data_IF_658488916118
#
_entry.id   IF_658488916118
#
_cell.length_a   1.000
_cell.length_b   1.000
_cell.length_c   1.000
_cell.angle_alpha   90.00
_cell.angle_beta   90.00
_cell.angle_gamma   90.00
#
_symmetry.space_group_name_H-M   'P 1'
#
loop_
_entity.id
_entity.type
_entity.pdbx_description
1 polymer ?
#
# COMPACT_ATOMS: atom_id res chain seq x y z
N UNK A 1 -9.20 -1.28 -10.43
CA UNK A 1 -10.47 -0.84 -11.22
C UNK A 1 -10.51 -1.32 -12.66
N UNK A 2 -11.25 -1.71 -13.28
CA UNK A 2 -10.96 -2.53 -14.74
C UNK A 2 -11.34 -1.36 -15.58
N UNK A 3 -10.39 -0.45 -16.46
CA UNK A 3 -10.78 0.61 -16.86
C UNK A 3 -12.03 0.60 -18.19
N UNK A 4 -12.31 -0.33 -18.24
CA UNK A 4 -13.08 -1.03 -19.63
C UNK A 4 -14.33 -1.44 -19.64
N UNK A 5 -14.83 -1.68 -18.13
CA UNK A 5 -16.49 -2.28 -18.10
C UNK A 5 -17.29 -1.06 -18.22
N UNK A 6 -18.25 -1.40 -18.88
CA UNK A 6 -19.49 -0.49 -19.78
C UNK A 6 -20.65 -0.79 -18.88
N UNK A 7 -20.13 -1.56 -17.57
CA UNK A 7 -21.39 -2.17 -16.89
C UNK A 7 -21.39 -1.39 -15.80
N UNK A 8 -22.00 -0.32 -15.02
CA UNK A 8 -22.52 0.13 -14.13
C UNK A 8 -21.17 -0.16 -12.91
N UNK A 9 -20.41 0.09 -12.86
CA UNK A 9 -19.10 0.35 -11.81
C UNK A 9 -19.20 1.19 -10.86
N UNK A 10 -20.00 1.53 -9.81
CA UNK A 10 -20.67 2.32 -8.44
C UNK A 10 -18.92 2.56 -8.29
N UNK A 11 -17.98 3.77 -8.17
CA UNK A 11 -16.78 4.11 -7.45
C UNK A 11 -16.79 3.62 -5.86
N UNK A 12 -16.26 3.04 -5.32
CA UNK A 12 -16.26 2.83 -3.64
C UNK A 12 -16.35 4.68 -2.95
N UNK A 13 -17.07 4.71 -2.56
CA UNK A 13 -17.35 5.85 -1.67
C UNK A 13 -16.12 6.08 -1.07
N UNK A 14 -15.90 7.20 -0.82
CA UNK A 14 -14.24 7.87 0.20
C UNK A 14 -13.97 7.13 1.05
N UNK A 15 -15.18 7.19 2.02
CA UNK A 15 -15.27 6.38 3.32
C UNK A 15 -14.78 5.12 3.26
N UNK A 16 -15.05 4.64 1.66
CA UNK A 16 -14.87 2.96 1.65
C UNK A 16 -13.69 2.42 1.89
N UNK A 17 -13.49 3.94 0.63
CA UNK A 17 -11.52 3.59 0.36
C UNK A 17 -10.77 4.05 1.09
N UNK A 18 -11.01 4.76 2.27
CA UNK A 18 -10.02 5.38 3.72
C UNK A 18 -10.11 4.12 4.89
N UNK A 19 -10.38 2.62 4.32
CA UNK A 19 -10.61 1.39 5.01
C UNK A 19 -9.31 0.74 4.33
N UNK A 20 -8.69 1.17 3.29
CA UNK A 20 -7.73 0.76 2.61
C UNK A 20 -6.49 1.08 3.12
N UNK A 21 -5.60 0.00 3.42
CA UNK A 21 -3.75 0.63 4.09
C UNK A 21 -3.28 1.55 3.11
N UNK A 22 -3.04 1.11 1.20
CA UNK A 22 -2.37 1.57 0.25
C UNK A 22 -3.42 1.56 -0.93
N UNK A 23 -3.31 2.45 -1.56
CA UNK A 23 -3.41 2.32 -3.29
C UNK A 23 -1.98 2.39 -3.61
N UNK A 24 -2.27 1.30 -4.71
CA UNK A 24 -1.32 0.76 -5.62
C UNK A 24 -2.07 0.57 -6.85
N UNK A 25 -1.29 2.17 -7.66
CA UNK A 25 -1.58 2.25 -9.10
C UNK A 25 -0.36 1.39 -9.99
N UNK A 26 -1.29 0.50 -11.27
CA UNK A 26 -0.65 -1.11 -11.73
C UNK A 26 -0.34 -0.45 -13.18
N UNK A 27 0.56 -0.20 -13.61
CA UNK A 27 -0.08 0.03 -15.16
C UNK A 27 0.57 -0.88 -15.53
N UNK A 28 0.31 -1.08 -17.24
CA UNK A 28 0.78 -2.23 -18.04
C UNK A 28 2.37 -2.75 -18.21
N UNK A 29 2.88 -3.83 -18.19
CA UNK A 29 4.35 -4.01 -18.24
C UNK A 29 4.76 -3.39 -19.45
N UNK A 30 5.84 -2.57 -19.14
CA UNK A 30 7.03 -2.44 -20.57
C UNK A 30 7.32 -3.87 -21.34
N UNK A 31 7.53 -3.82 -22.88
CA UNK A 31 7.56 -5.19 -23.60
C UNK A 31 8.74 -6.11 -23.30
N UNK A 32 9.56 -6.14 -22.33
CA UNK A 32 10.31 -6.83 -22.23
C UNK A 32 9.74 -7.59 -20.84
N UNK A 33 9.03 -7.17 -19.92
CA UNK A 33 8.68 -7.83 -18.70
C UNK A 33 7.56 -8.31 -19.43
N UNK A 34 7.31 -7.93 -20.54
CA UNK A 34 5.76 -8.80 -21.20
C UNK A 34 6.22 -9.90 -21.45
N UNK A 35 7.60 -10.06 -22.26
CA UNK A 35 8.17 -11.25 -23.08
C UNK A 35 8.47 -12.32 -21.69
N UNK A 36 8.74 -11.99 -20.88
CA UNK A 36 9.41 -12.27 -19.64
C UNK A 36 8.16 -13.16 -19.06
N UNK A 37 7.11 -12.41 -18.77
CA UNK A 37 5.42 -13.27 -18.66
C UNK A 37 5.05 -13.86 -19.45
N UNK A 38 5.40 -13.86 -20.93
CA UNK A 38 4.58 -14.97 -21.86
C UNK A 38 5.94 -16.04 -21.74
N UNK A 39 6.92 -15.84 -21.58
CA UNK A 39 8.07 -17.32 -21.67
C UNK A 39 8.06 -18.11 -20.49
N UNK A 40 7.32 -17.32 -19.40
CA UNK A 40 7.28 -17.87 -17.75
C UNK A 40 6.47 -18.82 -17.85
N UNK A 41 4.74 -18.05 -18.27
CA UNK A 41 3.56 -19.13 -18.34
C UNK A 41 3.96 -20.33 -19.40
N UNK A 42 4.49 -19.53 -20.38
CA UNK A 42 4.82 -21.12 -21.47
C UNK A 42 5.80 -22.24 -20.36
N UNK A 43 6.67 -21.71 -19.65
CA UNK A 43 7.50 -22.63 -19.05
C UNK A 43 6.46 -23.61 -18.08
N UNK A 44 6.02 -23.01 -17.93
CA UNK A 44 5.01 -23.69 -16.46
C UNK A 44 4.11 -24.57 -16.90
N UNK A 45 3.12 -24.14 -18.25
CA UNK A 45 2.74 -25.16 -18.62
C UNK A 45 2.94 -26.07 -19.45
N UNK A 46 4.20 -25.79 -19.91
CA UNK A 46 5.38 -27.66 -20.47
C UNK A 46 5.74 -28.40 -19.39
N UNK A 47 5.93 -27.35 -17.57
CA UNK A 47 6.66 -28.19 -16.69
C UNK A 47 5.49 -29.19 -16.16
N UNK A 48 5.01 -30.32 -15.88
CA UNK A 48 3.75 -30.95 -15.40
C UNK A 48 4.53 -31.12 -13.92
N UNK A 49 4.44 -30.46 -13.17
CA UNK A 49 4.76 -30.43 -11.50
C UNK A 49 5.99 -29.86 -10.88
N UNK A 50 5.80 -28.65 -11.81
CA UNK A 50 6.63 -27.89 -11.28
C UNK A 50 6.61 -27.59 -9.19
N UNK A 51 8.18 -27.87 -8.44
CA UNK A 51 8.04 -27.98 -7.05
C UNK A 51 7.74 -26.70 -6.73
N UNK A 52 6.64 -26.29 -6.30
CA UNK A 52 5.78 -25.63 -5.50
C UNK A 52 7.36 -25.25 -4.41
N UNK A 53 7.30 -23.25 -4.39
CA UNK A 53 8.53 -23.30 -3.22
C UNK A 53 7.46 -23.78 -1.75
N UNK A 54 8.69 -23.73 -0.89
CA UNK A 54 8.17 -24.08 0.59
C UNK A 54 7.42 -23.17 1.39
N UNK A 55 5.79 -23.69 1.35
CA UNK A 55 4.87 -22.29 2.46
C UNK A 55 5.47 -22.17 3.43
N UNK A 56 5.46 -20.59 3.73
CA UNK A 56 5.68 -19.74 4.91
C UNK A 56 4.80 -20.34 5.84
N UNK A 57 5.31 -21.06 7.29
CA UNK A 57 4.65 -21.73 8.02
C UNK A 57 3.99 -20.54 8.85
N UNK A 58 2.76 -20.48 9.17
CA UNK A 58 1.61 -19.24 9.74
C UNK A 58 2.62 -18.94 11.03
N UNK A 59 2.79 -19.49 11.54
CA UNK A 59 3.63 -19.35 12.96
C UNK A 59 4.52 -18.37 12.74
N UNK A 60 5.34 -18.01 11.44
CA UNK A 60 6.34 -17.33 11.05
C UNK A 60 5.40 -15.92 10.84
N UNK A 61 3.95 -16.02 10.10
CA UNK A 61 3.47 -14.75 9.84
C UNK A 61 3.54 -14.42 11.33
N UNK A 62 3.18 -14.94 12.35
CA UNK A 62 2.11 -14.49 13.66
C UNK A 62 3.70 -14.18 14.64
N UNK A 63 4.50 -14.64 14.25
CA UNK A 63 5.81 -14.10 15.22
C UNK A 63 6.27 -12.84 14.29
N UNK A 64 6.02 -12.60 12.88
CA UNK A 64 6.61 -11.23 12.30
C UNK A 64 5.77 -10.54 12.71
N UNK A 65 5.01 -10.90 12.82
CA UNK A 65 3.54 -9.31 13.29
C UNK A 65 3.93 -8.98 14.91
N UNK A 66 3.90 -9.71 15.60
CA UNK A 66 4.28 -9.36 16.93
C UNK A 66 5.77 -8.38 16.71
N UNK A 67 6.50 -9.13 15.93
CA UNK A 67 7.90 -8.28 15.78
C UNK A 67 7.76 -7.42 15.31
N UNK A 68 7.10 -7.01 14.34
CA UNK A 68 6.89 -5.49 13.65
C UNK A 68 6.23 -4.32 15.03
N UNK A 69 4.94 -4.91 16.10
CA UNK A 69 4.43 -4.16 16.68
C UNK A 69 5.53 -3.86 18.07
N UNK A 70 6.47 -4.72 18.32
CA UNK A 70 8.27 -4.49 19.47
C UNK A 70 8.36 -3.37 18.17
N UNK A 71 8.44 -2.75 17.45
CA UNK A 71 9.25 -2.36 16.99
C UNK A 71 8.96 -0.55 17.07
N UNK A 72 10.29 -0.24 18.16
CA UNK A 72 10.25 1.34 18.60
C UNK A 72 10.02 2.38 17.60
N UNK A 73 8.98 3.18 17.41
CA UNK A 73 9.07 4.59 17.01
C UNK A 73 9.35 5.69 17.63
N UNK A 74 10.82 6.23 16.97
CA UNK A 74 11.52 7.93 18.08
C UNK A 74 9.81 8.96 18.02
N UNK A 75 9.95 9.36 18.77
CA UNK A 75 8.86 10.25 19.46
C UNK A 75 8.97 11.49 18.15
N UNK A 76 10.36 11.82 18.02
CA UNK A 76 10.36 13.13 16.59
C UNK A 76 9.17 11.92 14.83
N UNK A 77 9.78 10.85 15.13
CA UNK A 77 8.78 10.47 13.37
C UNK A 77 7.58 10.29 13.86
N UNK A 78 7.31 9.73 15.17
CA UNK A 78 5.54 9.67 15.80
C UNK A 78 4.47 10.96 15.04
N UNK A 79 5.61 12.01 15.76
CA UNK A 79 5.30 13.67 15.34
C UNK A 79 5.22 13.81 13.79
N UNK A 80 6.08 13.87 13.59
CA UNK A 80 5.92 13.86 12.01
C UNK A 80 4.93 12.94 11.38
N UNK A 81 4.35 11.83 11.32
CA UNK A 81 3.59 11.39 10.81
C UNK A 81 2.50 11.91 11.05
N UNK A 82 2.28 12.54 12.38
CA UNK A 82 0.94 13.58 12.73
C UNK A 82 0.61 14.59 12.29
N UNK A 83 1.88 15.65 12.33
CA UNK A 83 2.10 16.49 11.24
C UNK A 83 1.96 16.51 9.91
N UNK A 84 2.54 15.33 9.40
CA UNK A 84 2.12 15.05 7.93
C UNK A 84 0.26 15.39 7.39
N UNK A 85 -0.09 14.66 8.47
CA UNK A 85 -1.55 14.02 8.86
C UNK A 85 -2.72 15.40 8.45
N UNK A 86 -1.94 16.33 9.77
CA UNK A 86 -2.56 17.87 9.82
C UNK A 86 -2.25 18.45 8.93
N UNK A 87 -1.28 18.74 8.10
CA UNK A 87 -0.89 19.34 6.98
C UNK A 87 -2.35 18.75 6.05
N UNK A 88 -2.49 17.84 5.85
CA UNK A 88 -3.75 17.59 4.71
C UNK A 88 -4.95 17.71 5.24
N UNK A 89 -5.01 18.09 6.68
CA UNK A 89 -6.56 18.51 6.82
C UNK A 89 -6.48 20.50 7.35
N UNK A 90 -5.40 20.93 6.88
CA UNK A 90 -5.23 22.41 7.51
C UNK A 90 -4.27 22.99 6.44
N UNK A 91 -4.32 22.59 5.03
CA UNK A 91 -3.65 23.12 4.54
C UNK A 91 -3.32 24.35 4.35
N UNK A 92 -4.27 25.33 4.79
CA UNK A 92 -4.05 27.01 4.71
C UNK A 92 -3.01 27.08 6.25
N UNK A 93 -2.63 26.46 6.77
CA UNK A 93 -1.39 26.59 7.56
C UNK A 93 -0.07 26.84 6.96
N UNK A 94 -0.13 26.10 5.75
CA UNK A 94 0.76 26.21 5.13
C UNK A 94 0.80 27.06 4.05
N UNK A 95 2.16 27.70 3.43
CA UNK A 95 2.27 28.71 2.12
C UNK A 95 2.13 27.57 1.11
N UNK A 96 1.62 28.63 -0.19
CA UNK A 96 1.64 28.00 -1.74
C UNK A 96 0.10 27.51 -1.85
N UNK A 97 -0.15 26.49 -2.29
CA UNK A 97 -1.52 26.48 -3.40
C UNK A 97 -2.00 25.06 -2.64
N UNK A 98 -1.35 24.15 -1.42
CA UNK A 98 -1.64 23.25 -1.15
C UNK A 98 -3.23 23.38 -0.64
N UNK A 99 -3.90 24.20 -0.06
CA UNK A 99 -5.13 24.71 0.01
C UNK A 99 -6.86 24.94 -1.12
N UNK A 100 -5.33 24.87 -2.73
CA UNK A 100 -6.52 24.71 -3.40
C UNK A 100 -6.52 23.50 -4.56
N UNK A 101 -5.61 22.55 -3.89
CA UNK A 101 -5.26 21.43 -4.28
C UNK A 101 -6.19 19.93 -3.59
N UNK A 102 -6.41 20.56 -2.17
CA UNK A 102 -6.98 19.59 -1.33
C UNK A 102 -8.79 20.00 -0.90
N UNK A 103 -9.11 19.10 -1.34
CA UNK A 103 -10.25 19.41 -0.67
C UNK A 103 -11.33 18.57 0.69
N UNK A 104 -10.31 17.42 0.83
CA UNK A 104 -10.61 16.66 2.07
C UNK A 104 -9.15 15.78 2.17
N UNK A 105 -8.92 16.14 3.47
CA UNK A 105 -7.64 15.59 3.93
C UNK A 105 -7.77 13.99 4.78
N UNK A 106 -6.81 13.67 5.41
CA UNK A 106 -6.57 12.28 5.13
C UNK A 106 -7.17 11.96 6.69
N UNK A 107 -8.13 11.30 6.87
CA UNK A 107 -8.72 10.46 7.99
C UNK A 107 -7.89 9.94 9.32
N UNK A 108 -7.85 9.80 10.72
CA UNK A 108 -7.11 9.59 11.27
C UNK A 108 -6.40 7.94 11.21
N UNK A 109 -7.76 7.38 10.23
CA UNK A 109 -7.05 6.08 9.88
C UNK A 109 -5.42 6.25 9.21
N UNK A 110 -5.17 7.30 8.38
CA UNK A 110 -3.80 7.77 7.76
C UNK A 110 -2.95 7.80 8.76
N UNK A 111 -2.77 8.28 9.34
CA UNK A 111 -2.17 8.30 10.25
C UNK A 111 -1.40 6.88 11.14
N UNK A 112 -2.82 6.31 11.32
CA UNK A 112 -2.32 4.55 12.27
C UNK A 112 -1.53 4.34 10.72
N UNK A 113 -2.46 4.35 9.47
CA UNK A 113 -1.74 3.49 7.76
C UNK A 113 -0.05 3.73 7.70
N UNK A 114 0.73 4.93 8.11
CA UNK A 114 1.60 5.24 7.99
C UNK A 114 2.22 4.60 8.87
N UNK A 115 2.14 4.63 9.94
CA UNK A 115 2.53 4.10 11.27
C UNK A 115 3.07 2.53 11.36
N UNK A 116 1.97 1.70 10.94
CA UNK A 116 1.89 0.58 10.54
C UNK A 116 2.85 0.01 9.27
N UNK A 117 3.05 1.11 8.22
CA UNK A 117 3.36 0.30 7.63
C UNK A 117 5.21 1.14 7.64
N UNK A 118 5.26 2.03 8.16
CA UNK A 118 6.82 2.87 8.86
C UNK A 118 7.49 1.19 9.40
N UNK A 119 6.61 0.93 10.03
CA UNK A 119 7.24 -0.27 11.44
C UNK A 119 7.24 -1.49 10.17
N UNK A 120 6.54 -1.58 9.77
CA UNK A 120 6.90 -3.29 8.21
C UNK A 120 7.37 -2.28 7.98
N UNK A 121 8.07 -1.78 7.28
CA UNK A 121 9.53 -0.97 5.96
C UNK A 121 10.32 -1.50 7.34
N UNK A 122 10.60 -0.90 7.98
CA UNK A 122 12.20 -1.06 9.33
C UNK A 122 11.96 -2.31 9.42
N UNK A 123 10.80 -3.26 9.37
CA UNK A 123 11.25 -4.91 9.72
C UNK A 123 11.55 -5.66 8.48
N UNK A 124 11.64 -5.49 7.75
CA UNK A 124 11.69 -5.80 6.22
C UNK A 124 13.24 -5.32 6.23
N UNK A 125 13.84 -4.60 6.54
CA UNK A 125 15.38 -3.74 6.01
C UNK A 125 16.43 -3.97 7.08
#
# INVERSE_FOLDING_TARGET
QNPIEQEGTYPLPEAQMDRFLLYVNVDYPVSENELAILRLVRKEKASQGQQLPTPVPQEAIFAARKQIFDIQVAAAAEQYIVDLVLATRHPDRFEGKLSHWIRLGASPRGTLALDAAARAHAWLN
#
